data_IF_485603618015
#
_entry.id   IF_485603618015
#
_cell.length_a   1.000
_cell.length_b   1.000
_cell.length_c   1.000
_cell.angle_alpha   90.00
_cell.angle_beta   90.00
_cell.angle_gamma   90.00
#
_symmetry.space_group_name_H-M   'P 1'
#
loop_
_entity.id
_entity.type
_entity.pdbx_description
1 polymer ?
#
# COMPACT_ATOMS: atom_id res chain seq x y z
N UNK A 1 15.21 -1.09 -56.98
CA UNK A 1 15.68 -0.53 -55.35
C UNK A 1 14.63 -0.27 -54.63
N UNK A 2 14.53 -1.12 -53.47
CA UNK A 2 13.05 -1.75 -52.62
C UNK A 2 13.90 -1.41 -51.41
N UNK A 3 13.76 0.34 -50.36
CA UNK A 3 14.09 0.33 -49.03
C UNK A 3 12.99 0.01 -48.59
N UNK A 4 13.28 -1.44 -48.19
CA UNK A 4 12.56 -1.92 -46.95
C UNK A 4 12.76 -1.32 -45.60
N UNK A 5 12.64 -0.53 -45.00
CA UNK A 5 12.24 0.18 -44.05
C UNK A 5 12.00 -0.75 -42.78
N UNK A 6 12.86 -1.64 -42.07
CA UNK A 6 12.34 -2.47 -41.46
C UNK A 6 12.02 -1.50 -40.05
N UNK A 7 10.91 -1.44 -39.98
CA UNK A 7 10.23 -0.57 -38.44
C UNK A 7 10.77 -1.33 -37.24
N UNK A 8 11.95 -1.07 -36.22
CA UNK A 8 11.75 -1.55 -35.21
C UNK A 8 10.38 -1.46 -34.59
N UNK A 9 9.65 -3.15 -34.91
CA UNK A 9 9.06 -2.89 -33.84
C UNK A 9 9.22 -2.52 -32.46
N UNK A 10 9.09 -1.52 -31.80
CA UNK A 10 9.72 -1.44 -30.13
C UNK A 10 8.63 -2.57 -29.14
N UNK A 11 9.22 -3.94 -28.74
CA UNK A 11 8.93 -4.86 -27.87
C UNK A 11 8.22 -4.41 -26.95
N UNK A 12 7.24 -3.94 -26.86
CA UNK A 12 6.35 -3.03 -26.11
C UNK A 12 5.94 -3.84 -24.76
N UNK A 13 6.41 -3.71 -23.48
CA UNK A 13 6.00 -4.84 -22.60
C UNK A 13 4.62 -4.79 -22.79
N UNK A 14 3.55 -6.12 -22.99
CA UNK A 14 2.36 -6.16 -22.91
C UNK A 14 1.59 -5.44 -21.62
N UNK A 15 0.83 -5.12 -21.63
CA UNK A 15 -0.26 -4.01 -20.90
C UNK A 15 -0.20 -4.14 -19.41
N UNK A 16 -0.92 -5.85 -19.41
CA UNK A 16 -0.75 -6.69 -18.50
C UNK A 16 0.18 -6.64 -17.64
N UNK A 17 1.56 -7.02 -17.72
CA UNK A 17 2.68 -7.08 -17.02
C UNK A 17 3.04 -5.79 -16.36
N UNK A 18 3.14 -4.60 -17.22
CA UNK A 18 2.86 -3.13 -16.37
C UNK A 18 1.91 -3.14 -15.38
N UNK A 19 0.35 -3.67 -15.48
CA UNK A 19 -0.45 -3.24 -14.21
C UNK A 19 0.32 -4.52 -13.37
N UNK A 20 0.60 -5.89 -13.79
CA UNK A 20 1.02 -6.14 -12.78
C UNK A 20 2.36 -5.77 -11.59
N UNK A 21 3.52 -5.24 -12.31
CA UNK A 21 4.66 -4.32 -11.97
C UNK A 21 3.54 -3.09 -10.89
N UNK A 22 2.99 -2.96 -11.71
CA UNK A 22 2.09 -1.32 -10.62
C UNK A 22 1.66 -1.83 -9.05
N UNK A 23 0.63 -2.93 -9.52
CA UNK A 23 0.69 -4.14 -8.41
C UNK A 23 1.26 -4.18 -7.70
N UNK A 24 2.26 -5.05 -8.29
CA UNK A 24 3.32 -5.48 -7.14
C UNK A 24 4.27 -4.10 -6.38
N UNK A 25 4.24 -3.46 -7.16
CA UNK A 25 4.88 -2.03 -6.43
C UNK A 25 4.28 -1.19 -5.59
N UNK A 26 2.67 -1.15 -5.42
CA UNK A 26 1.74 -0.75 -4.78
C UNK A 26 1.80 -2.01 -3.27
N UNK A 27 1.60 -2.78 -3.75
CA UNK A 27 1.20 -4.29 -2.64
C UNK A 27 3.20 -4.00 -1.52
N UNK A 28 4.20 -3.74 -2.25
CA UNK A 28 5.54 -3.47 -1.38
C UNK A 28 5.02 -2.60 -0.52
N UNK A 29 4.79 -1.23 -1.03
CA UNK A 29 4.60 -0.15 -0.13
C UNK A 29 3.50 -0.76 0.99
N UNK A 30 2.40 -0.99 0.33
CA UNK A 30 1.62 -1.37 1.55
C UNK A 30 2.05 -2.58 2.45
N UNK A 31 2.94 -3.11 1.70
CA UNK A 31 3.41 -4.15 3.45
C UNK A 31 4.50 -2.64 4.03
N UNK A 32 5.50 -2.09 3.50
CA UNK A 32 6.29 -1.29 3.90
C UNK A 32 5.70 -0.33 4.96
N UNK A 33 4.68 -0.17 4.70
CA UNK A 33 3.46 0.69 5.60
C UNK A 33 3.16 0.45 6.61
N UNK A 34 2.61 -1.36 7.09
CA UNK A 34 2.20 -2.06 8.20
C UNK A 34 3.84 -2.86 8.88
N UNK A 35 5.45 -2.08 8.24
CA UNK A 35 6.12 -2.20 8.82
C UNK A 35 6.63 -1.16 9.39
N UNK A 36 6.36 0.21 9.13
CA UNK A 36 6.60 1.54 10.33
C UNK A 36 6.46 1.38 11.41
N UNK A 37 5.23 0.85 11.88
CA UNK A 37 5.43 0.56 13.71
C UNK A 37 6.48 0.07 14.09
N UNK A 38 6.42 -1.35 13.40
CA UNK A 38 7.52 -2.52 14.29
C UNK A 38 9.12 -1.68 14.38
N UNK A 39 9.38 -0.82 13.37
CA UNK A 39 10.63 -0.29 12.89
C UNK A 39 10.44 0.78 14.08
N UNK A 40 9.88 1.87 13.83
CA UNK A 40 10.00 2.85 14.70
C UNK A 40 9.38 3.12 16.56
N UNK A 41 8.62 1.61 16.34
CA UNK A 41 7.85 1.71 17.76
C UNK A 41 8.60 1.75 18.82
N UNK A 42 10.04 1.67 19.50
CA UNK A 42 10.62 1.76 20.57
C UNK A 42 10.88 3.25 21.11
N UNK A 43 11.29 4.01 19.76
CA UNK A 43 11.40 5.66 19.64
C UNK A 43 9.88 6.18 19.95
N UNK A 44 8.85 5.86 18.88
CA UNK A 44 7.35 5.86 19.11
C UNK A 44 7.05 5.89 20.43
N UNK A 45 7.62 4.60 20.92
CA UNK A 45 7.00 4.27 22.86
C UNK A 45 8.16 5.08 23.57
N UNK A 46 8.95 5.61 23.71
CA UNK A 46 10.30 6.66 24.39
C UNK A 46 9.36 7.89 24.32
N UNK A 47 9.23 8.48 23.04
CA UNK A 47 8.83 9.82 23.18
C UNK A 47 7.59 10.08 23.27
N UNK A 48 6.20 9.06 23.30
CA UNK A 48 4.89 9.37 23.41
C UNK A 48 4.57 9.18 24.90
N UNK A 49 6.02 8.09 25.57
CA UNK A 49 5.63 8.56 26.88
C UNK A 49 4.59 6.78 27.14
N UNK A 50 4.58 5.67 25.83
CA UNK A 50 3.51 4.28 26.31
C UNK A 50 4.00 3.37 26.42
N UNK A 51 2.93 2.96 27.31
CA UNK A 51 3.15 1.43 28.24
C UNK A 51 3.43 0.51 27.10
N UNK A 52 3.99 -0.39 27.69
CA UNK A 52 3.65 -1.63 26.76
C UNK A 52 2.55 -1.89 26.07
N UNK A 53 1.44 -1.89 27.37
CA UNK A 53 -0.08 -2.29 27.37
C UNK A 53 -0.67 -1.16 25.83
N UNK A 54 -0.10 0.47 26.31
CA UNK A 54 -0.88 1.04 25.06
C UNK A 54 -0.18 0.63 23.64
N UNK A 55 1.03 0.67 23.36
CA UNK A 55 1.72 0.41 22.50
C UNK A 55 0.85 -1.12 21.75
N UNK A 56 0.80 -2.32 22.87
CA UNK A 56 -0.23 -3.41 21.91
C UNK A 56 -1.52 -3.11 21.24
N UNK A 57 -2.21 -2.27 22.15
CA UNK A 57 -3.46 -1.74 21.41
C UNK A 57 -3.14 -0.47 20.53
N UNK A 58 -2.66 0.04 20.12
CA UNK A 58 -2.05 0.09 18.93
C UNK A 58 -1.52 -0.73 17.57
N UNK A 59 -0.59 -1.46 17.64
CA UNK A 59 -0.06 -2.66 17.11
C UNK A 59 -1.72 -3.39 16.39
N UNK A 60 -2.54 -3.49 17.45
CA UNK A 60 -3.66 -4.24 17.02
C UNK A 60 -4.68 -3.83 16.57
N UNK A 61 -5.00 -2.61 16.66
CA UNK A 61 -5.84 -1.48 16.00
C UNK A 61 -5.93 -1.36 14.54
N UNK A 62 -4.84 -1.58 13.85
CA UNK A 62 -4.45 -1.81 12.74
C UNK A 62 -5.27 -3.32 11.93
N UNK A 63 -5.05 -4.58 12.76
CA UNK A 63 -5.60 -6.03 12.33
C UNK A 63 -6.88 -6.04 12.56
N UNK A 64 -7.75 -5.41 13.42
CA UNK A 64 -8.97 -5.03 13.54
C UNK A 64 -10.17 -4.46 12.67
N UNK A 65 -10.07 -3.19 12.55
CA UNK A 65 -9.93 -2.72 11.64
C UNK A 65 -9.97 -3.27 9.78
N UNK A 66 -8.44 -3.62 9.82
CA UNK A 66 -8.71 -4.60 8.40
C UNK A 66 -9.74 -5.48 8.38
N UNK A 67 -9.33 -6.60 9.61
CA UNK A 67 -10.55 -7.34 9.68
C UNK A 67 -11.61 -7.26 9.60
N UNK A 68 -12.26 -6.21 9.99
CA UNK A 68 -13.70 -5.96 10.30
C UNK A 68 -14.02 -5.66 8.78
N UNK A 69 -13.05 -4.39 8.22
CA UNK A 69 -13.03 -4.17 6.79
C UNK A 69 -13.04 -5.05 5.26
N UNK A 70 -12.59 -5.96 5.53
CA UNK A 70 -12.96 -7.00 4.28
C UNK A 70 -13.53 -7.29 3.71
N UNK A 71 -14.88 -7.34 4.85
CA UNK A 71 -15.95 -7.46 3.98
C UNK A 71 -17.03 -6.49 3.51
N UNK A 72 -16.87 -5.67 4.01
CA UNK A 72 -17.51 -4.14 3.52
C UNK A 72 -16.52 -3.72 2.22
N UNK A 73 -14.96 -3.67 2.18
CA UNK A 73 -14.20 -3.53 1.31
C UNK A 73 -14.92 -4.57 -0.26
N UNK A 74 -14.62 -5.22 0.30
CA UNK A 74 -15.44 -6.43 -0.84
C UNK A 74 -16.72 -6.01 -1.46
N UNK A 75 -17.35 -5.87 -0.75
CA UNK A 75 -18.68 -5.29 -1.32
C UNK A 75 -18.40 -4.57 -1.71
N UNK A 76 -17.65 -3.14 -1.40
CA UNK A 76 -17.70 -1.75 -2.30
C UNK A 76 -16.77 -2.44 -3.78
N UNK A 77 -15.40 -2.91 -3.53
CA UNK A 77 -15.27 -3.43 -4.92
C UNK A 77 -16.39 -4.07 -6.09
N UNK A 78 -16.99 -4.86 -5.31
CA UNK A 78 -18.13 -5.06 -6.02
C UNK A 78 -19.11 -4.07 -6.78
N UNK A 79 -19.32 -2.95 -5.89
CA UNK A 79 -20.51 -2.19 -6.30
C UNK A 79 -19.92 -1.03 -7.19
N UNK A 80 -18.35 -0.47 -7.03
CA UNK A 80 -17.65 0.57 -7.27
C UNK A 80 -16.68 0.27 -8.08
N UNK A 81 -16.32 -1.01 -8.49
CA UNK A 81 -14.98 -1.71 -8.79
C UNK A 81 -13.71 -1.09 -8.59
N UNK A 82 -13.25 -1.94 -8.62
CA UNK A 82 -11.86 -2.07 -8.17
C UNK A 82 -10.44 -1.27 -8.58
N UNK A 83 -10.79 -0.25 -9.89
CA UNK A 83 -10.15 0.88 -9.93
C UNK A 83 -10.29 2.25 -8.86
N UNK A 84 -11.43 1.95 -9.11
CA UNK A 84 -11.77 3.68 -8.58
C UNK A 84 -11.97 3.22 -6.57
N UNK A 85 -12.16 2.04 -6.04
CA UNK A 85 -12.25 1.94 -4.60
C UNK A 85 -11.00 1.51 -4.63
N UNK A 86 -9.75 1.02 -5.27
CA UNK A 86 -8.44 0.92 -5.04
C UNK A 86 -7.65 2.39 -4.69
N UNK A 87 -7.96 3.77 -5.59
CA UNK A 87 -7.69 4.61 -6.19
C UNK A 87 -7.74 5.57 -4.75
N UNK A 88 -9.46 5.02 -3.96
CA UNK A 88 -9.88 5.56 -2.72
C UNK A 88 -8.68 5.02 -1.55
N UNK A 89 -9.05 4.06 -1.84
CA UNK A 89 -7.93 3.47 -0.47
C UNK A 89 -6.41 3.90 -0.55
N UNK A 90 -5.68 4.00 -1.41
CA UNK A 90 -4.38 3.91 -2.06
C UNK A 90 -4.16 5.52 -1.11
N UNK A 91 -5.01 6.55 -1.85
CA UNK A 91 -5.37 8.26 -1.26
C UNK A 91 -4.81 7.91 0.50
N UNK A 92 -6.12 7.30 0.85
CA UNK A 92 -6.39 7.01 2.21
C UNK A 92 -5.67 6.57 3.29
N UNK A 93 -4.76 5.50 3.24
CA UNK A 93 -4.46 4.75 3.45
C UNK A 93 -2.66 6.06 3.53
N UNK A 94 -2.29 6.34 2.44
CA UNK A 94 -0.98 7.05 2.15
C UNK A 94 -1.68 8.42 3.23
N UNK A 95 -2.82 8.91 3.29
CA UNK A 95 -2.50 9.99 4.04
C UNK A 95 -2.57 9.92 5.32
N UNK A 96 -3.25 8.64 5.94
CA UNK A 96 -3.32 8.02 7.44
C UNK A 96 -1.81 7.64 7.94
N UNK A 97 -1.72 7.40 7.01
CA UNK A 97 0.63 6.92 7.28
C UNK A 97 1.17 8.34 7.42
N UNK A 98 0.81 9.20 6.59
CA UNK A 98 1.52 10.75 6.62
C UNK A 98 1.15 11.12 7.59
N UNK A 99 0.20 11.55 8.05
CA UNK A 99 -0.60 11.91 9.58
C UNK A 99 0.17 11.11 10.67
N UNK A 100 0.52 10.20 10.65
CA UNK A 100 1.02 9.43 12.33
C UNK A 100 2.60 10.16 12.06
N UNK A 101 3.10 11.06 11.16
CA UNK A 101 4.21 12.06 11.03
C UNK A 101 4.26 12.70 12.29
N UNK A 102 2.98 12.98 12.21
CA UNK A 102 2.12 14.38 12.92
C UNK A 102 2.02 14.20 14.35
N UNK A 103 1.76 13.04 14.64
CA UNK A 103 1.19 12.83 16.26
C UNK A 103 1.70 13.43 17.46
N UNK A 104 3.41 13.51 17.58
CA UNK A 104 3.99 14.17 18.29
C UNK A 104 3.32 16.02 18.63
N UNK A 105 2.59 16.55 17.51
CA UNK A 105 2.08 18.02 17.53
C UNK A 105 0.98 17.95 18.41
N UNK A 106 0.21 16.37 18.67
CA UNK A 106 -0.97 16.61 19.74
C UNK A 106 0.20 16.79 21.51
N UNK A 107 -0.77 17.13 22.33
CA UNK A 107 -0.53 16.87 24.32
C UNK A 107 -0.06 15.30 23.73
N UNK A 108 0.41 15.58 24.70
CA UNK A 108 0.95 13.76 25.08
C UNK A 108 0.07 13.04 25.60
N UNK A 109 -1.27 13.70 26.27
CA UNK A 109 -2.14 12.95 26.45
C UNK A 109 -3.13 12.12 25.41
N UNK A 110 -3.23 13.03 24.42
CA UNK A 110 -3.93 12.47 23.16
C UNK A 110 -3.18 11.97 22.21
N UNK A 111 -1.43 12.02 22.28
CA UNK A 111 -0.70 11.33 21.24
C UNK A 111 -1.50 9.49 20.93
N UNK A 112 -1.17 9.12 22.21
CA UNK A 112 -1.17 7.70 22.02
C UNK A 112 -2.62 7.16 21.29
N UNK A 113 -3.66 8.11 21.94
CA UNK A 113 -5.04 7.98 20.87
C UNK A 113 -4.97 8.54 19.54
N UNK A 114 -4.40 9.72 19.35
CA UNK A 114 -4.15 9.96 17.95
C UNK A 114 -3.60 8.50 17.34
N UNK A 115 -2.29 8.36 17.70
CA UNK A 115 -1.58 6.72 17.09
C UNK A 115 -2.32 6.06 16.91
N UNK A 116 -3.55 5.30 17.45
CA UNK A 116 -4.56 4.42 17.43
C UNK A 116 -5.54 4.51 16.61
N UNK A 117 -5.86 5.71 16.71
CA UNK A 117 -6.96 6.19 15.56
C UNK A 117 -6.53 6.23 14.21
N UNK A 118 -5.17 6.52 14.66
CA UNK A 118 -4.32 6.42 12.83
C UNK A 118 -4.42 4.88 12.44
N UNK A 119 -3.52 4.36 12.99
CA UNK A 119 -3.62 2.98 12.86
C UNK A 119 -5.09 1.90 12.81
N UNK A 120 -5.91 2.74 13.36
CA UNK A 120 -7.51 1.86 13.03
C UNK A 120 -7.79 2.17 11.21
N UNK A 121 -7.75 3.85 11.31
CA UNK A 121 -7.91 4.48 9.80
C UNK A 121 -7.01 3.64 8.58
N UNK A 122 -5.59 3.75 9.18
CA UNK A 122 -4.50 2.87 8.20
C UNK A 122 -5.14 1.40 7.31
N UNK A 123 -5.72 0.50 8.81
CA UNK A 123 -6.12 -0.79 8.28
C UNK A 123 -7.39 -0.96 7.74
N UNK A 124 -8.47 0.20 8.36
CA UNK A 124 -9.78 0.38 7.46
C UNK A 124 -9.40 0.42 6.03
N UNK A 125 -8.60 1.21 5.44
CA UNK A 125 -8.29 1.95 4.57
C UNK A 125 -7.38 1.01 3.30
N UNK A 126 -6.76 0.10 3.94
CA UNK A 126 -5.80 -1.01 3.48
C UNK A 126 -6.98 -2.06 3.01
N UNK A 127 -8.01 -2.40 3.86
CA UNK A 127 -8.23 -3.63 3.98
C UNK A 127 -9.03 -4.30 2.38
N UNK A 128 -9.44 -3.38 1.65
CA UNK A 128 -9.70 -3.74 0.09
C UNK A 128 -9.00 -3.91 -0.85
N UNK A 129 -7.19 -4.08 -0.52
CA UNK A 129 -6.03 -4.05 -1.07
C UNK A 129 -5.70 -5.35 -1.92
N UNK A 130 -5.89 -6.77 -0.95
CA UNK A 130 -5.63 -7.91 -1.68
C UNK A 130 -7.14 -8.04 -2.46
N UNK A 131 -7.99 -8.06 -2.55
CA UNK A 131 -9.58 -8.47 -3.26
C UNK A 131 -9.30 -7.75 -4.28
N UNK A 132 -8.91 -6.51 -4.10
CA UNK A 132 -8.98 -5.45 -4.87
C UNK A 132 -7.55 -6.52 -6.24
N UNK A 133 -6.53 -6.47 -5.89
CA UNK A 133 -5.17 -7.06 -6.63
C UNK A 133 -6.17 -8.18 -7.21
N UNK A 134 -6.42 -9.36 -6.31
CA UNK A 134 -7.25 -10.39 -7.27
C UNK A 134 -7.76 -10.02 -8.25
N UNK A 135 -9.19 -9.31 -8.19
CA UNK A 135 -9.66 -9.10 -9.38
C UNK A 135 -8.82 -8.43 -10.21
N UNK A 136 -8.52 -7.37 -10.43
CA UNK A 136 -7.70 -6.76 -11.37
C UNK A 136 -6.80 -7.97 -12.12
N UNK A 137 -6.07 -8.92 -11.43
CA UNK A 137 -5.32 -9.74 -12.15
C UNK A 137 -6.34 -11.10 -12.78
N UNK A 138 -7.59 -11.45 -11.93
CA UNK A 138 -8.80 -12.08 -12.97
C UNK A 138 -8.67 -11.08 -14.37
N UNK A 139 -9.23 -9.99 -14.55
CA UNK A 139 -9.89 -9.00 -15.12
C UNK A 139 -8.17 -8.72 -16.50
N UNK A 140 -6.79 -9.21 -15.90
CA UNK A 140 -6.03 -8.53 -16.63
C UNK A 140 -5.35 -10.27 -17.49
N UNK A 141 -5.32 -11.08 -16.96
CA UNK A 141 -4.61 -12.19 -16.92
C UNK A 141 -5.35 -13.59 -17.52
N UNK A 142 -5.44 -14.34 -18.33
CA UNK A 142 -6.19 -15.75 -18.55
C UNK A 142 -5.76 -16.39 -17.47
N UNK A 143 -6.80 -17.39 -17.11
CA UNK A 143 -6.57 -18.31 -16.36
C UNK A 143 -5.51 -19.31 -15.97
N UNK A 144 -5.34 -19.45 -17.11
CA UNK A 144 -3.84 -20.53 -16.77
C UNK A 144 -2.21 -19.70 -16.01
N UNK A 145 -2.70 -18.36 -16.31
CA UNK A 145 -1.42 -17.64 -16.26
C UNK A 145 -2.11 -16.57 -14.60
N UNK A 146 -2.88 -16.52 -14.12
CA UNK A 146 -3.26 -16.08 -13.00
C UNK A 146 -2.72 -16.24 -11.57
N UNK A 147 -2.83 -17.72 -11.92
CA UNK A 147 -1.79 -18.42 -10.39
C UNK A 147 -0.31 -17.62 -9.87
N UNK A 148 0.58 -17.76 -11.29
CA UNK A 148 1.66 -17.14 -11.62
C UNK A 148 1.83 -16.03 -11.17
N UNK A 149 0.79 -14.72 -11.51
CA UNK A 149 0.69 -13.49 -11.40
C UNK A 149 0.47 -13.22 -9.73
N UNK A 150 -0.60 -13.89 -9.57
CA UNK A 150 -1.07 -14.13 -8.34
C UNK A 150 0.63 -13.97 -7.18
N UNK A 151 1.43 -14.95 -7.37
CA UNK A 151 2.30 -15.69 -6.78
C UNK A 151 2.98 -14.60 -6.87
N UNK A 152 3.84 -13.75 -8.04
CA UNK A 152 4.50 -12.90 -8.50
C UNK A 152 4.07 -11.14 -7.23
N UNK A 153 2.50 -11.03 -7.22
CA UNK A 153 2.51 -10.02 -6.51
C UNK A 153 2.49 -10.26 -4.88
N UNK A 154 2.30 -11.59 -4.26
CA UNK A 154 2.32 -12.13 -3.07
C UNK A 154 3.62 -12.05 -2.70
N UNK A 155 4.62 -12.28 -3.66
CA UNK A 155 6.22 -12.38 -3.11
C UNK A 155 6.62 -10.64 -2.94
N UNK A 156 5.56 -9.85 -3.53
CA UNK A 156 6.28 -7.82 -2.98
C UNK A 156 6.05 -7.97 -1.31
N UNK A 157 5.49 -8.64 -0.61
CA UNK A 157 5.78 -8.61 0.69
C UNK A 157 6.91 -9.02 1.38
N UNK A 158 8.08 -9.83 0.66
CA UNK A 158 8.97 -9.75 1.26
C UNK A 158 10.37 -9.19 0.42
N UNK A 159 9.67 -8.67 -0.36
CA UNK A 159 10.55 -7.32 -0.91
C UNK A 159 10.27 -6.22 -0.59
N UNK A 160 9.15 -6.10 -0.58
CA UNK A 160 8.93 -4.54 0.55
C UNK A 160 10.33 -4.59 2.22
N UNK A 161 10.41 -5.86 2.65
CA UNK A 161 10.80 -5.83 3.87
C UNK A 161 12.27 -5.63 3.82
N UNK A 162 12.77 -6.37 2.42
CA UNK A 162 14.27 -5.92 2.13
C UNK A 162 14.40 -4.63 1.78
N UNK A 163 13.58 -4.39 1.17
CA UNK A 163 13.91 -2.59 0.35
C UNK A 163 13.55 -1.77 1.48
N UNK A 164 12.91 -1.68 1.99
CA UNK A 164 12.25 -0.57 3.23
C UNK A 164 13.02 -0.76 4.63
N UNK A 165 13.06 -2.03 5.13
CA UNK A 165 13.34 -2.33 6.47
C UNK A 165 14.99 -1.30 6.51
N UNK A 166 15.92 -1.64 5.84
CA UNK A 166 17.21 -0.48 5.68
C UNK A 166 17.12 0.62 5.73
N UNK A 167 16.14 1.62 4.97
CA UNK A 167 15.45 2.96 4.73
C UNK A 167 14.97 3.35 5.83
N UNK A 168 13.63 2.43 6.53
CA UNK A 168 13.22 2.93 7.51
C UNK A 168 13.76 3.10 8.67
N UNK A 169 14.19 2.11 9.06
CA UNK A 169 15.84 1.99 10.08
C UNK A 169 16.73 3.10 10.02
N UNK A 170 17.02 3.60 8.64
CA UNK A 170 18.08 4.49 8.57
C UNK A 170 16.84 6.02 9.36
N UNK A 171 16.12 6.42 8.58
CA UNK A 171 15.24 7.38 8.48
C UNK A 171 14.61 7.31 10.35
N UNK A 172 14.66 6.44 10.86
CA UNK A 172 14.49 6.43 12.33
C UNK A 172 15.78 6.95 13.27
N UNK A 173 16.65 6.50 12.39
CA UNK A 173 18.22 6.45 13.52
C UNK A 173 18.53 8.12 12.95
N UNK A 174 18.23 8.87 11.85
CA UNK A 174 18.97 9.73 11.32
C UNK A 174 18.24 10.97 11.59
N UNK A 175 16.77 11.18 11.16
CA UNK A 175 16.03 12.35 11.48
C UNK A 175 14.60 12.41 12.39
N UNK A 176 14.66 10.46 12.97
CA UNK A 176 13.30 10.67 14.07
C UNK A 176 12.39 9.79 13.37
N UNK A 177 11.46 9.37 14.19
CA UNK A 177 10.41 8.47 13.89
C UNK A 177 9.59 9.05 13.09
N UNK A 178 8.92 10.26 13.18
CA UNK A 178 8.07 10.75 12.44
C UNK A 178 8.19 10.65 11.04
N UNK A 179 9.41 10.81 10.52
CA UNK A 179 10.01 10.90 9.58
C UNK A 179 10.06 9.34 8.40
N UNK A 180 10.23 8.18 9.40
CA UNK A 180 9.49 7.12 8.61
C UNK A 180 7.82 7.23 8.32
N UNK A 181 6.98 7.73 8.66
CA UNK A 181 6.03 7.59 8.27
C UNK A 181 5.68 9.06 7.55
N UNK A 182 5.91 10.11 7.33
CA UNK A 182 5.89 11.16 6.23
C UNK A 182 6.28 11.05 5.15
N UNK A 183 7.53 10.27 5.29
CA UNK A 183 8.47 9.64 3.87
C UNK A 183 6.93 8.77 3.31
N UNK A 184 6.74 7.22 4.04
CA UNK A 184 5.95 6.45 3.61
C UNK A 184 4.73 7.00 2.96
N UNK A 185 4.00 8.07 3.86
CA UNK A 185 2.90 8.79 3.12
C UNK A 185 3.33 9.45 1.90
N UNK A 186 4.24 10.41 1.93
CA UNK A 186 4.68 10.84 0.84
C UNK A 186 4.93 9.95 -0.77
N UNK A 187 5.16 8.79 -0.57
CA UNK A 187 5.52 7.89 -1.45
C UNK A 187 4.15 7.39 -2.05
N UNK A 188 3.32 7.15 -0.86
CA UNK A 188 2.08 6.34 -1.24
C UNK A 188 1.24 7.57 -2.23
N UNK A 189 1.36 8.86 -1.91
CA UNK A 189 0.63 9.97 -2.83
C UNK A 189 1.28 10.13 -3.98
N UNK A 190 2.69 9.63 -4.27
CA UNK A 190 3.15 9.49 -5.52
C UNK A 190 2.40 8.02 -6.04
N UNK A 191 2.35 7.24 -5.18
CA UNK A 191 1.89 5.90 -6.44
C UNK A 191 0.38 6.45 -6.30
N UNK A 192 -0.22 6.67 -5.59
CA UNK A 192 -1.77 6.86 -5.53
C UNK A 192 -1.97 7.68 -7.28
N UNK A 193 -0.99 9.00 -7.34
CA UNK A 193 -0.98 9.85 -8.52
C UNK A 193 -0.52 8.84 -10.17
N UNK A 194 0.18 7.99 -9.75
CA UNK A 194 0.87 7.33 -11.20
C UNK A 194 -0.02 6.21 -10.61
N UNK A 195 -1.15 5.36 -10.03
CA UNK A 195 -2.38 4.42 -9.87
C UNK A 195 -3.34 5.22 -10.74
N UNK A 196 -3.72 6.34 -10.33
CA UNK A 196 -4.89 6.95 -11.20
C UNK A 196 -4.44 7.01 -13.20
N UNK A 197 -2.90 7.56 -13.21
CA UNK A 197 -2.71 7.51 -14.48
C UNK A 197 -2.49 6.44 -15.40
N UNK A 198 -2.09 5.70 -14.40
CA UNK A 198 -1.74 4.38 -15.09
C UNK A 198 -2.70 3.32 -15.75
N UNK A 199 -3.39 3.08 -14.81
CA UNK A 199 -4.43 1.96 -14.27
C UNK A 199 -5.32 1.98 -14.71
N UNK A 200 -5.86 1.47 -15.70
CA UNK A 200 -7.61 1.40 -16.77
C UNK A 200 -8.08 0.30 -16.75
N UNK A 201 -9.13 0.18 -16.38
CA UNK A 201 -10.12 -0.97 -17.05
C UNK A 201 -9.54 -1.86 -18.85
N UNK A 202 -9.82 -2.92 -18.28
CA UNK A 202 -9.14 -3.56 -19.38
C UNK A 202 -10.56 -3.01 -20.97
N UNK A 203 -9.84 -2.43 -21.82
CA UNK A 203 -10.96 -1.95 -22.87
C UNK A 203 -11.15 -3.53 -23.91
N UNK A 204 -12.10 -4.32 -23.32
CA UNK A 204 -12.70 -4.99 -23.94
C UNK A 204 -11.79 -6.27 -24.31
N UNK A 205 -11.82 -7.32 -23.24
CA UNK A 205 -11.39 -8.71 -23.49
C UNK A 205 -12.52 -9.59 -24.67
N UNK A 206 -13.12 -9.76 -25.25
CA UNK A 206 -14.05 -10.41 -26.36
C UNK A 206 -13.59 -11.75 -26.16
N UNK A 207 -13.80 -12.80 -25.01
CA UNK A 207 -14.02 -14.20 -25.29
C UNK A 207 -14.09 -15.25 -24.35
#
# INVERSE_FOLDING_TARGET
MSLDATIEQKKEVPTRYLILLIIFIVTAVNYADRATLSIAGTEVAKELQLSAVSMGYIFSAFGWAYLLMQIPGGWLLDKFGSKKVYSYSLFFWSLFTFLQGFVDMFPLAWAGISMFFMRFMLGFSEAPSFPANARIVAAWFPTKERGTASAIFNSAQYFSLALFSPLLGWLTFAWGWEHVFTVMGVIGFVLTGLWVKLIHNPTTIRA
#
